data_IF_724679972098
#
_entry.id   IF_724679972098
#
_cell.length_a   1.000
_cell.length_b   1.000
_cell.length_c   1.000
_cell.angle_alpha   90.00
_cell.angle_beta   90.00
_cell.angle_gamma   90.00
#
_symmetry.space_group_name_H-M   'P 1'
#
loop_
_entity.id
_entity.type
_entity.pdbx_description
1 polymer ?
#
# COMPACT_ATOMS: atom_id res chain seq x y z
N UNK A 1 0.08 9.47 -28.71
CA UNK A 1 1.06 9.25 -27.71
C UNK A 1 0.04 9.26 -26.32
N UNK A 2 -0.32 7.89 -25.96
CA UNK A 2 -1.02 7.78 -24.68
C UNK A 2 -0.84 8.51 -23.31
N UNK A 3 -1.04 9.48 -22.38
CA UNK A 3 -0.75 9.88 -21.48
C UNK A 3 -0.72 8.26 -20.71
N UNK A 4 0.56 8.07 -20.25
CA UNK A 4 0.51 7.10 -18.93
C UNK A 4 0.19 7.78 -17.57
N UNK A 5 -1.03 7.15 -16.89
CA UNK A 5 -1.60 7.80 -15.86
C UNK A 5 -0.65 7.27 -14.66
N UNK A 6 0.01 7.70 -13.95
CA UNK A 6 0.81 6.92 -12.67
C UNK A 6 -0.40 6.78 -11.95
N UNK A 7 0.08 5.36 -11.28
CA UNK A 7 -1.22 4.68 -10.47
C UNK A 7 -0.73 5.45 -9.15
N UNK A 8 -2.13 5.81 -8.16
CA UNK A 8 -1.87 6.47 -6.82
C UNK A 8 -1.52 5.31 -6.39
N UNK A 9 -0.97 6.22 -4.95
CA UNK A 9 -0.50 5.82 -4.00
C UNK A 9 -1.38 5.87 -2.64
N UNK A 10 -1.92 4.64 -2.13
CA UNK A 10 -2.61 4.95 -1.25
C UNK A 10 -2.21 4.64 0.39
N UNK A 11 -2.78 5.09 1.21
CA UNK A 11 -2.21 4.97 2.65
C UNK A 11 -2.43 3.50 3.62
N UNK A 12 -2.19 3.33 4.45
CA UNK A 12 -2.02 1.95 5.43
C UNK A 12 -3.64 1.89 5.21
N UNK A 13 -4.73 2.49 6.03
CA UNK A 13 -6.35 2.86 5.57
C UNK A 13 -7.19 2.15 4.79
N UNK A 14 -6.87 2.77 3.80
CA UNK A 14 -7.20 2.07 2.56
C UNK A 14 -6.67 0.67 2.68
N UNK A 15 -5.55 0.26 2.14
CA UNK A 15 -5.32 -1.15 2.10
C UNK A 15 -5.79 -1.85 3.02
N UNK A 16 -5.84 -1.15 4.23
CA UNK A 16 -6.31 -1.99 5.24
C UNK A 16 -8.30 -2.55 5.14
N UNK A 17 -8.95 -1.45 4.98
CA UNK A 17 -10.01 -1.50 4.23
C UNK A 17 -10.40 -2.33 2.59
N UNK A 18 -9.07 -2.12 2.14
CA UNK A 18 -9.36 -3.09 0.91
C UNK A 18 -9.36 -4.75 0.86
N UNK A 19 -8.30 -4.71 2.18
CA UNK A 19 -8.31 -6.26 2.38
C UNK A 19 -8.88 -6.80 3.50
N UNK A 20 -10.21 -6.15 3.97
CA UNK A 20 -10.82 -6.16 5.53
C UNK A 20 -10.15 -6.97 6.16
N UNK A 21 -9.03 -5.79 6.88
CA UNK A 21 -8.30 -6.51 8.32
C UNK A 21 -8.01 -4.90 8.75
N UNK A 22 -7.12 -5.07 10.01
CA UNK A 22 -6.63 -4.33 10.97
C UNK A 22 -5.55 -3.64 10.30
N UNK A 23 -5.15 -1.82 10.43
CA UNK A 23 -4.34 -0.64 10.11
C UNK A 23 -3.18 -1.91 10.54
N UNK A 24 -2.78 -2.17 11.43
CA UNK A 24 -2.01 -3.33 12.34
C UNK A 24 -1.52 -4.29 11.30
N UNK A 25 -2.38 -5.16 11.23
CA UNK A 25 -1.80 -6.27 10.54
C UNK A 25 -0.95 -5.86 9.58
N UNK A 26 -1.54 -4.75 9.08
CA UNK A 26 -0.57 -4.32 7.64
C UNK A 26 0.53 -3.73 7.81
N UNK A 27 0.54 -2.78 8.92
CA UNK A 27 1.79 -2.31 9.45
C UNK A 27 3.03 -3.17 9.81
N UNK A 28 2.27 -4.59 10.45
CA UNK A 28 2.98 -5.80 10.94
C UNK A 28 3.95 -6.26 9.47
N UNK A 29 2.76 -6.55 8.42
CA UNK A 29 3.82 -7.14 7.22
C UNK A 29 4.36 -6.26 6.82
N UNK A 30 4.17 -5.12 6.78
CA UNK A 30 4.99 -3.77 5.99
C UNK A 30 6.68 -4.00 6.82
N UNK A 31 6.56 -3.82 7.94
CA UNK A 31 7.50 -4.24 9.12
C UNK A 31 8.97 -5.13 8.95
N UNK A 32 7.34 -6.31 8.58
CA UNK A 32 7.71 -7.50 8.20
C UNK A 32 8.37 -7.70 6.65
N UNK A 33 8.55 -6.89 5.87
CA UNK A 33 8.67 -7.06 4.11
C UNK A 33 7.98 -7.91 3.83
N UNK A 34 6.55 -8.31 4.66
CA UNK A 34 5.72 -9.45 3.85
C UNK A 34 4.93 -8.59 2.69
N UNK A 35 4.97 -7.12 2.55
CA UNK A 35 4.24 -6.43 1.79
C UNK A 35 4.66 -5.37 1.21
N UNK A 36 4.47 -4.83 -0.17
CA UNK A 36 5.19 -4.40 -0.97
C UNK A 36 4.68 -2.54 -0.36
N UNK A 37 5.51 -1.90 0.05
CA UNK A 37 5.23 -0.76 0.22
C UNK A 37 6.57 0.54 0.30
N UNK A 38 6.01 1.48 -0.46
CA UNK A 38 6.69 2.83 -0.42
C UNK A 38 7.14 3.51 1.08
N UNK A 39 7.82 3.85 1.77
CA UNK A 39 8.20 4.89 2.03
C UNK A 39 8.01 6.58 2.45
N UNK A 40 7.03 7.42 2.16
CA UNK A 40 7.54 8.64 1.80
C UNK A 40 7.72 9.46 3.23
N UNK A 41 8.72 9.71 3.42
CA UNK A 41 8.95 10.70 4.80
C UNK A 41 8.64 9.23 6.02
N UNK A 42 7.49 10.11 6.64
CA UNK A 42 7.04 9.19 7.62
C UNK A 42 6.29 8.28 7.58
N UNK A 43 5.36 8.06 6.19
CA UNK A 43 4.35 7.44 6.00
C UNK A 43 4.36 5.97 4.77
N UNK A 44 3.76 4.87 5.36
CA UNK A 44 4.02 4.19 4.51
C UNK A 44 2.96 4.10 3.00
N UNK A 45 3.15 4.16 2.14
CA UNK A 45 2.11 4.43 0.38
C UNK A 45 2.56 2.41 -0.13
N UNK A 46 1.29 2.60 -0.68
CA UNK A 46 0.83 1.35 -1.50
C UNK A 46 0.49 1.53 -3.17
N UNK A 47 1.09 0.97 -3.80
CA UNK A 47 -0.04 0.39 -5.19
C UNK A 47 -0.80 -0.63 -4.79
N UNK A 48 -2.19 -0.19 -5.23
CA UNK A 48 -2.91 -1.34 -4.85
C UNK A 48 -2.71 -2.55 -5.69
N UNK A 49 -2.05 -2.39 -7.22
CA UNK A 49 -1.38 -3.00 -8.56
C UNK A 49 -0.66 -3.88 -7.38
N UNK A 50 0.33 -3.64 -6.66
CA UNK A 50 1.23 -4.60 -6.17
C UNK A 50 0.97 -5.20 -4.96
N UNK A 51 -0.24 -4.91 -4.18
CA UNK A 51 -0.77 -5.69 -3.08
C UNK A 51 -1.94 -6.69 -3.67
N UNK A 52 -2.80 -6.52 -4.73
CA UNK A 52 -3.57 -7.42 -5.29
C UNK A 52 -2.94 -9.02 -6.19
N UNK A 53 -1.44 -8.56 -5.93
CA UNK A 53 -0.71 -9.54 -6.65
C UNK A 53 -0.61 -10.65 -5.69
#
# INVERSE_FOLDING_TARGET
MSKVVPEPLIFIAAVAQHLGVHEESVLRWVKGRAMPAIKISKVWRFKISEVDR
#
